data_IF_657984448507
#
_entry.id   IF_657984448507
#
_cell.length_a   1.000
_cell.length_b   1.000
_cell.length_c   1.000
_cell.angle_alpha   90.00
_cell.angle_beta   90.00
_cell.angle_gamma   90.00
#
_symmetry.space_group_name_H-M   'P 1'
#
loop_
_entity.id
_entity.type
_entity.pdbx_description
1 polymer ?
#
# COMPACT_ATOMS: atom_id res chain seq x y z
N UNK A 1 18.94 -3.10 12.26
CA UNK A 1 19.20 -3.56 11.14
C UNK A 1 18.56 -3.03 9.80
N UNK A 2 18.90 -2.77 9.08
CA UNK A 2 18.20 -1.96 7.43
C UNK A 2 18.38 -3.36 6.29
N UNK A 3 17.64 -3.82 5.89
CA UNK A 3 17.54 -4.90 4.48
C UNK A 3 16.95 -3.81 3.56
N UNK A 4 18.21 -4.02 2.12
CA UNK A 4 17.83 -3.02 1.10
C UNK A 4 17.71 -4.60 0.10
N UNK A 5 16.99 -4.09 -0.61
CA UNK A 5 17.25 -5.27 -1.93
C UNK A 5 17.10 -5.25 -3.27
N UNK A 6 17.77 -5.16 -4.24
CA UNK A 6 17.86 -5.01 -5.62
C UNK A 6 16.87 -5.41 -6.99
N UNK A 7 15.97 -5.88 -6.19
CA UNK A 7 14.84 -6.02 -7.07
C UNK A 7 13.43 -5.57 -6.48
N UNK A 8 12.39 -5.86 -7.24
CA UNK A 8 11.13 -5.04 -6.76
C UNK A 8 10.42 -6.35 -6.07
N UNK A 9 10.49 -6.44 -4.73
CA UNK A 9 9.95 -7.86 -4.21
C UNK A 9 9.37 -6.98 -2.97
N UNK A 10 8.39 -6.82 -2.64
CA UNK A 10 7.54 -7.02 -1.40
C UNK A 10 7.81 -7.99 -0.34
N UNK A 11 7.76 -7.68 0.86
CA UNK A 11 8.19 -8.48 2.25
C UNK A 11 6.59 -9.43 2.34
N UNK A 12 6.51 -10.33 1.44
CA UNK A 12 5.12 -11.06 2.12
C UNK A 12 5.39 -12.70 2.90
N UNK A 13 6.42 -12.31 3.36
CA UNK A 13 6.89 -13.62 4.19
C UNK A 13 8.00 -13.40 4.88
N UNK A 14 7.79 -13.79 6.12
CA UNK A 14 8.92 -14.07 7.48
C UNK A 14 10.47 -14.15 7.40
N UNK A 15 10.48 -15.65 5.88
CA UNK A 15 11.34 -15.64 5.30
C UNK A 15 12.56 -14.89 4.78
N UNK A 16 11.83 -13.66 4.09
CA UNK A 16 12.71 -13.02 3.39
C UNK A 16 13.55 -12.14 4.53
N UNK A 17 13.31 -12.60 6.16
CA UNK A 17 14.40 -12.22 7.11
C UNK A 17 15.67 -12.88 7.14
N UNK A 18 14.36 -14.45 7.32
CA UNK A 18 15.18 -15.68 8.00
C UNK A 18 16.23 -15.93 6.93
N UNK A 19 15.94 -15.69 5.81
CA UNK A 19 17.38 -16.27 4.81
C UNK A 19 18.59 -15.20 5.16
N UNK A 20 18.42 -13.85 6.03
CA UNK A 20 19.41 -13.32 5.88
C UNK A 20 19.95 -13.91 7.38
N UNK A 21 19.34 -14.58 8.36
CA UNK A 21 19.53 -14.78 9.45
C UNK A 21 19.13 -13.63 10.90
N UNK A 22 17.86 -13.34 10.32
CA UNK A 22 17.62 -12.36 11.23
C UNK A 22 15.72 -13.15 11.51
N UNK A 23 15.52 -13.63 12.70
CA UNK A 23 14.28 -13.95 12.57
C UNK A 23 13.44 -12.52 13.29
N UNK A 24 12.54 -12.08 12.58
CA UNK A 24 11.54 -10.86 12.88
C UNK A 24 10.83 -11.27 14.00
N UNK A 25 10.41 -12.33 14.74
CA UNK A 25 9.78 -12.07 16.16
C UNK A 25 10.63 -12.02 17.08
N UNK A 26 12.05 -11.93 16.97
CA UNK A 26 12.70 -11.59 18.08
C UNK A 26 13.15 -9.82 18.08
N UNK A 27 12.33 -9.16 17.01
CA UNK A 27 12.72 -8.14 16.58
C UNK A 27 10.82 -6.79 17.46
N UNK A 28 11.79 -6.34 18.42
CA UNK A 28 10.43 -4.65 18.64
C UNK A 28 9.71 -4.73 17.78
N UNK A 29 10.38 -3.73 16.76
CA UNK A 29 9.36 -3.24 15.55
C UNK A 29 10.23 -3.63 14.53
N UNK A 30 9.39 -4.08 13.19
CA UNK A 30 9.17 -4.33 12.62
C UNK A 30 8.98 -3.71 11.31
N UNK A 31 9.36 -2.22 10.01
CA UNK A 31 9.07 -1.51 9.30
C UNK A 31 9.32 -1.92 7.73
N UNK A 32 7.76 -2.42 7.48
CA UNK A 32 8.20 -2.90 6.07
C UNK A 32 7.27 -2.37 5.08
N UNK A 33 8.29 -2.35 3.85
CA UNK A 33 7.33 -1.19 2.73
C UNK A 33 6.98 -2.06 1.92
N UNK A 34 5.80 -2.44 2.24
CA UNK A 34 4.37 -3.06 1.92
C UNK A 34 3.47 -2.23 1.98
N UNK A 35 2.58 -2.39 1.01
CA UNK A 35 0.90 -1.65 1.37
C UNK A 35 0.09 -2.73 2.33
N UNK A 36 -0.18 -3.84 1.31
CA UNK A 36 -1.01 -4.64 2.25
C UNK A 36 -0.71 -6.19 1.97
N UNK A 37 0.09 -6.23 1.41
CA UNK A 37 0.53 -7.70 1.17
C UNK A 37 1.60 -8.53 2.33
N UNK A 38 2.13 -7.48 3.18
CA UNK A 38 2.90 -8.18 4.13
C UNK A 38 1.79 -8.96 5.14
N UNK A 39 0.60 -8.71 5.13
CA UNK A 39 -0.70 -9.07 6.03
C UNK A 39 -0.55 -10.79 5.98
N UNK A 40 -0.05 -11.39 4.90
CA UNK A 40 -0.44 -12.50 4.20
C UNK A 40 0.71 -13.80 5.47
N UNK A 41 1.99 -13.16 5.81
CA UNK A 41 3.18 -14.15 6.40
C UNK A 41 3.29 -13.13 8.00
N UNK A 42 2.95 -11.86 8.29
CA UNK A 42 3.46 -11.47 8.98
C UNK A 42 2.30 -11.00 10.56
N UNK A 43 0.62 -11.39 9.72
CA UNK A 43 -0.09 -11.09 10.72
C UNK A 43 -0.35 -12.00 11.77
N UNK A 44 0.07 -13.52 11.77
CA UNK A 44 0.43 -14.33 13.50
C UNK A 44 1.48 -13.98 13.83
N UNK A 45 2.18 -13.28 13.79
CA UNK A 45 3.66 -12.67 14.57
C UNK A 45 3.25 -11.38 14.69
N UNK A 46 2.40 -10.90 14.51
CA UNK A 46 2.77 -8.94 15.06
C UNK A 46 1.42 -9.07 15.90
N UNK A 47 1.94 -8.40 16.88
CA UNK A 47 1.09 -8.03 18.00
C UNK A 47 0.29 -6.83 17.92
N UNK A 48 0.53 -5.77 17.05
CA UNK A 48 0.03 -4.33 16.44
C UNK A 48 0.81 -4.28 15.44
N UNK A 49 -0.27 -3.67 14.03
CA UNK A 49 0.06 -3.12 13.36
C UNK A 49 -0.05 -1.71 12.56
N UNK A 50 1.07 -0.72 12.28
CA UNK A 50 0.67 0.38 12.43
C UNK A 50 0.67 0.86 10.80
N UNK A 51 0.20 1.32 10.59
CA UNK A 51 -0.16 1.85 9.06
C UNK A 51 0.21 3.46 8.73
N UNK A 52 1.62 3.18 8.00
CA UNK A 52 2.35 5.07 8.17
C UNK A 52 1.95 5.31 6.43
N UNK A 53 1.71 6.63 6.39
CA UNK A 53 1.44 6.85 4.92
C UNK A 53 2.74 7.93 4.78
N UNK A 54 3.41 7.84 3.37
CA UNK A 54 4.32 8.82 2.72
C UNK A 54 4.12 8.44 1.27
N UNK A 55 4.88 9.75 0.87
CA UNK A 55 4.83 10.35 -0.28
C UNK A 55 5.67 9.43 -1.13
N UNK A 56 5.02 8.69 -2.39
CA UNK A 56 5.37 8.12 -3.32
C UNK A 56 4.23 7.12 -4.42
N UNK A 57 5.06 6.76 -5.35
CA UNK A 57 3.72 6.59 -6.51
C UNK A 57 2.23 5.44 -6.07
N UNK A 58 3.05 4.68 -4.44
CA UNK A 58 1.64 3.99 -4.02
C UNK A 58 0.88 4.76 -3.02
N UNK A 59 0.96 6.20 -2.98
CA UNK A 59 -0.11 6.86 -1.95
C UNK A 59 -1.16 6.68 -2.25
N UNK A 60 -1.89 6.42 -1.39
CA UNK A 60 -3.29 6.88 -1.13
C UNK A 60 -4.32 8.18 -0.94
N UNK A 61 -3.22 9.05 -0.83
CA UNK A 61 -3.35 10.16 -0.75
C UNK A 61 -3.25 10.88 -2.56
N UNK A 62 -4.14 10.81 -3.19
CA UNK A 62 -4.18 11.45 -4.48
C UNK A 62 -3.81 13.12 -4.90
N UNK A 63 -4.41 13.83 -3.62
CA UNK A 63 -4.24 15.21 -3.87
C UNK A 63 -2.79 15.41 -4.01
N UNK A 64 -1.76 14.58 -3.44
CA UNK A 64 -0.22 14.71 -3.79
C UNK A 64 0.02 14.56 -4.84
N UNK A 65 -0.67 13.82 -5.81
CA UNK A 65 -0.07 13.19 -7.23
C UNK A 65 -0.62 14.99 -8.18
N UNK A 66 -0.22 15.22 -8.91
CA UNK A 66 -0.51 16.23 -10.18
C UNK A 66 -0.54 15.18 -11.05
N UNK A 67 -1.85 15.10 -11.08
CA UNK A 67 -2.32 14.44 -12.64
C UNK A 67 -2.14 15.39 -13.72
N UNK A 68 -1.37 15.64 -14.60
CA UNK A 68 -1.50 16.51 -15.67
C UNK A 68 -2.37 15.62 -17.07
N UNK A 69 -2.27 14.50 -17.03
CA UNK A 69 -3.12 13.74 -18.70
C UNK A 69 -3.81 12.69 -18.39
N UNK A 70 -4.72 12.91 -17.34
CA UNK A 70 -5.53 11.85 -16.75
C UNK A 70 -6.78 12.61 -17.41
N UNK A 71 -7.90 11.90 -17.86
CA UNK A 71 -8.92 11.83 -18.42
C UNK A 71 -9.91 12.27 -16.82
N UNK A 72 -10.74 13.85 -17.24
CA UNK A 72 -11.64 13.77 -16.19
C UNK A 72 -13.24 14.10 -16.63
N UNK A 73 -13.90 13.66 -15.51
CA UNK A 73 -13.94 13.32 -14.43
C UNK A 73 -13.56 12.02 -14.05
N UNK A 74 -12.82 11.65 -13.12
CA UNK A 74 -12.14 10.22 -12.73
C UNK A 74 -12.54 10.01 -11.34
N UNK A 75 -13.10 9.14 -10.77
CA UNK A 75 -13.32 8.69 -9.21
C UNK A 75 -11.95 8.34 -8.79
N UNK A 76 -11.42 8.42 -7.93
CA UNK A 76 -11.90 9.34 -6.58
C UNK A 76 -11.45 10.56 -7.10
N UNK A 77 -10.64 11.37 -7.88
CA UNK A 77 -10.22 12.67 -8.08
C UNK A 77 -11.08 13.75 -8.15
N UNK A 78 -12.24 13.14 -8.77
CA UNK A 78 -13.46 14.12 -8.98
C UNK A 78 -14.71 13.00 -8.09
N UNK A 79 -15.62 14.26 -7.65
CA UNK A 79 -17.08 13.90 -6.78
C UNK A 79 -18.06 13.76 -8.02
N UNK A 80 -18.74 13.00 -8.04
CA UNK A 80 -19.87 13.05 -8.71
C UNK A 80 -20.92 14.09 -8.40
N UNK A 81 -21.58 14.63 -9.57
CA UNK A 81 -22.27 15.74 -9.15
C UNK A 81 -23.20 15.57 -7.87
N UNK A 82 -23.43 16.46 -6.58
CA UNK A 82 -24.74 16.10 -5.97
C UNK A 82 -26.04 15.81 -6.93
N UNK A 83 -26.65 14.63 -6.27
CA UNK A 83 -27.69 14.44 -6.96
C UNK A 83 -27.75 13.27 -8.16
N UNK A 84 -26.61 13.09 -8.72
CA UNK A 84 -26.30 12.10 -9.35
C UNK A 84 -26.90 10.68 -9.08
N UNK A 85 -28.08 10.38 -9.46
CA UNK A 85 -28.63 9.01 -9.17
C UNK A 85 -27.59 8.23 -9.92
N UNK A 86 -26.68 8.18 -10.50
CA UNK A 86 -25.55 7.44 -11.39
C UNK A 86 -24.71 6.48 -10.50
N UNK A 87 -25.16 5.28 -10.69
CA UNK A 87 -24.25 4.14 -9.87
C UNK A 87 -23.18 4.13 -10.14
N UNK A 88 -22.47 4.81 -9.42
CA UNK A 88 -20.58 5.13 -9.69
C UNK A 88 -20.23 3.48 -9.75
N UNK A 89 -20.64 2.55 -9.67
CA UNK A 89 -20.20 1.44 -9.97
C UNK A 89 -20.08 1.24 -11.51
N UNK A 90 -20.87 2.02 -12.06
CA UNK A 90 -20.39 1.35 -13.87
C UNK A 90 -19.58 2.56 -14.32
N UNK A 91 -19.01 3.89 -13.25
CA UNK A 91 -17.70 4.47 -14.42
C UNK A 91 -16.76 3.95 -14.92
N UNK A 92 -16.73 2.28 -14.01
CA UNK A 92 -14.57 2.04 -14.70
C UNK A 92 -15.27 1.18 -15.99
N UNK A 93 -16.16 1.13 -16.23
CA UNK A 93 -16.00 -0.11 -17.42
C UNK A 93 -16.81 0.75 -18.80
N UNK A 94 -16.65 1.86 -19.01
CA UNK A 94 -16.58 2.63 -20.61
C UNK A 94 -14.95 3.25 -20.63
#
# INVERSE_FOLDING_TARGET
DIIIISRHVEPTDPECFRSLGIEPTEKTYLMLKSRIHYRVGFRDISKKVIECAGVGVCTSDYDQIQFSSVRRPIFPLDRPPEGSNEDWRNWSLN
#
